data_IF_374002302104
#
_entry.id   IF_374002302104
#
_cell.length_a   1.000
_cell.length_b   1.000
_cell.length_c   1.000
_cell.angle_alpha   90.00
_cell.angle_beta   90.00
_cell.angle_gamma   90.00
#
_symmetry.space_group_name_H-M   'P 1'
#
loop_
_entity.id
_entity.type
_entity.pdbx_description
1 polymer ?
#
# COMPACT_ATOMS: atom_id res chain seq x y z
N UNK A 1 -25.61 9.91 -51.99
CA UNK A 1 -25.90 10.25 -50.90
C UNK A 1 -25.96 9.45 -49.84
N UNK A 2 -24.98 8.74 -49.29
CA UNK A 2 -24.60 8.04 -48.29
C UNK A 2 -24.83 8.46 -47.10
N UNK A 3 -25.52 7.27 -46.48
CA UNK A 3 -26.02 7.54 -45.19
C UNK A 3 -25.32 7.40 -44.23
N UNK A 4 -24.82 8.20 -43.18
CA UNK A 4 -23.24 7.55 -42.09
C UNK A 4 -24.54 6.44 -41.04
N UNK A 5 -23.25 5.52 -40.60
CA UNK A 5 -23.90 4.76 -39.33
C UNK A 5 -24.65 5.09 -38.47
N UNK A 6 -25.19 4.69 -37.40
CA UNK A 6 -25.70 5.28 -35.65
C UNK A 6 -25.00 5.18 -35.00
N UNK A 7 -25.29 6.38 -34.18
CA UNK A 7 -24.82 5.96 -32.64
C UNK A 7 -24.89 4.70 -32.48
N UNK A 8 -23.31 4.13 -31.96
CA UNK A 8 -23.09 3.29 -31.09
C UNK A 8 -23.06 3.94 -29.67
N UNK A 9 -24.19 3.46 -28.75
CA UNK A 9 -23.87 4.27 -27.46
C UNK A 9 -22.53 3.75 -26.57
N UNK A 10 -22.09 4.46 -25.83
CA UNK A 10 -20.99 4.38 -25.33
C UNK A 10 -21.29 4.01 -23.85
N UNK A 11 -20.07 2.47 -23.50
CA UNK A 11 -20.36 1.47 -22.29
C UNK A 11 -20.97 1.81 -21.37
N UNK A 12 -22.07 2.02 -20.82
CA UNK A 12 -22.48 2.42 -18.96
C UNK A 12 -21.03 2.42 -18.39
N UNK A 13 -20.95 3.72 -18.01
CA UNK A 13 -20.26 4.31 -16.85
C UNK A 13 -20.15 3.35 -15.75
N UNK A 14 -19.85 2.07 -15.18
CA UNK A 14 -20.33 1.31 -13.77
C UNK A 14 -19.33 2.21 -12.98
N UNK A 15 -18.40 2.81 -12.72
CA UNK A 15 -17.75 3.30 -11.91
C UNK A 15 -18.60 4.21 -10.90
N UNK A 16 -19.77 4.55 -11.01
CA UNK A 16 -20.58 5.62 -9.59
C UNK A 16 -21.80 4.65 -8.81
N UNK A 17 -21.41 3.35 -8.62
CA UNK A 17 -21.83 2.74 -7.27
C UNK A 17 -20.35 1.42 -6.87
N UNK A 18 -19.99 1.91 -6.20
CA UNK A 18 -19.87 0.59 -5.22
C UNK A 18 -20.93 -0.13 -4.21
N UNK A 19 -20.72 -0.78 -3.47
CA UNK A 19 -21.13 -2.07 -3.27
C UNK A 19 -22.14 -1.16 -1.97
N UNK A 20 -23.10 -0.94 -2.28
CA UNK A 20 -23.79 -0.71 -0.81
C UNK A 20 -23.47 -0.96 0.44
N UNK A 21 -22.56 -0.33 1.14
CA UNK A 21 -21.77 -0.62 2.93
C UNK A 21 -23.06 -1.37 3.50
N UNK A 22 -22.95 -2.61 3.83
CA UNK A 22 -23.47 -3.13 5.25
C UNK A 22 -23.71 -2.36 6.24
N UNK A 23 -24.46 -2.33 7.05
CA UNK A 23 -24.54 -1.40 8.52
C UNK A 23 -23.90 -2.07 9.54
N UNK A 24 -23.02 -2.46 9.35
CA UNK A 24 -21.91 -3.15 9.63
C UNK A 24 -20.11 -3.27 9.53
N UNK A 25 -19.67 -2.64 8.62
CA UNK A 25 -18.52 -2.29 8.35
C UNK A 25 -18.09 -0.90 8.83
N UNK A 26 -17.41 -1.07 9.63
CA UNK A 26 -15.94 0.15 10.65
C UNK A 26 -15.85 1.18 9.36
N UNK A 27 -15.61 1.87 9.78
CA UNK A 27 -15.71 3.85 9.03
C UNK A 27 -13.79 3.65 8.59
N UNK A 28 -13.61 3.32 7.67
CA UNK A 28 -12.13 3.45 6.98
C UNK A 28 -11.59 4.81 7.38
N UNK A 29 -10.44 5.07 8.00
CA UNK A 29 -10.25 6.78 8.67
C UNK A 29 -8.76 7.20 7.43
N UNK A 30 -7.89 5.76 6.88
CA UNK A 30 -6.67 5.86 6.63
C UNK A 30 -6.40 5.25 5.15
N UNK A 31 -5.64 5.58 4.43
CA UNK A 31 -5.23 5.05 2.67
C UNK A 31 -3.49 5.44 3.09
N UNK A 32 -2.92 4.41 2.96
CA UNK A 32 -1.30 4.98 3.43
C UNK A 32 -0.33 4.60 1.88
N UNK A 33 -1.13 4.05 1.07
CA UNK A 33 -0.30 3.60 -0.27
C UNK A 33 -0.90 3.92 -1.31
N UNK A 34 -0.50 5.14 -1.71
CA UNK A 34 -1.12 5.48 -2.77
C UNK A 34 -0.06 6.63 -4.10
N UNK A 35 -0.48 6.38 -5.31
CA UNK A 35 0.47 7.12 -5.70
C UNK A 35 0.09 8.13 -6.61
N UNK A 36 0.70 9.12 -7.22
CA UNK A 36 0.65 10.17 -8.26
C UNK A 36 1.67 10.17 -9.54
N UNK A 37 1.04 11.02 -10.15
CA UNK A 37 1.76 11.22 -12.05
C UNK A 37 3.58 11.09 -11.47
N UNK A 38 3.80 11.49 -10.17
CA UNK A 38 5.50 11.47 -9.44
C UNK A 38 5.99 10.19 -9.43
N UNK A 39 5.02 9.09 -9.62
CA UNK A 39 5.92 7.35 -9.73
C UNK A 39 5.85 6.82 -11.33
N UNK A 40 5.43 7.93 -12.10
CA UNK A 40 6.01 7.89 -13.82
C UNK A 40 4.72 7.12 -14.08
N UNK A 41 3.59 6.20 -13.37
CA UNK A 41 2.77 5.33 -14.24
C UNK A 41 1.57 5.26 -13.23
N UNK A 42 1.29 6.31 -12.56
CA UNK A 42 0.06 6.55 -12.05
C UNK A 42 -0.42 7.91 -12.81
N UNK A 43 -1.91 8.07 -12.71
CA UNK A 43 -2.67 9.17 -13.60
C UNK A 43 -2.96 10.05 -12.73
N UNK A 44 -2.99 10.48 -11.89
CA UNK A 44 -3.76 11.54 -10.73
C UNK A 44 -2.22 12.11 -10.13
N UNK A 45 -2.75 13.72 -9.82
CA UNK A 45 -1.84 14.80 -9.77
C UNK A 45 -2.10 14.50 -8.25
N UNK A 46 -0.81 15.34 -7.01
CA UNK A 46 -1.25 15.22 -5.68
C UNK A 46 -2.63 15.90 -5.13
N UNK A 47 -2.84 16.89 -6.41
CA UNK A 47 -3.89 17.57 -5.67
C UNK A 47 -5.49 17.14 -6.14
N UNK A 48 -5.68 16.05 -7.21
CA UNK A 48 -6.52 15.61 -7.00
C UNK A 48 -6.28 14.11 -5.82
N UNK A 49 -5.54 13.89 -5.93
CA UNK A 49 -5.31 12.79 -4.61
C UNK A 49 -5.65 13.48 -3.27
N UNK A 50 -5.22 14.04 -2.95
CA UNK A 50 -5.80 15.34 -1.60
C UNK A 50 -7.15 15.29 -1.74
N UNK A 51 -8.05 16.02 -2.77
CA UNK A 51 -9.22 16.12 -3.01
C UNK A 51 -10.29 15.14 -2.71
N UNK A 52 -9.70 13.66 -3.39
CA UNK A 52 -10.26 13.20 -2.81
C UNK A 52 -10.34 11.90 -1.70
N UNK A 53 -8.94 12.27 -1.18
CA UNK A 53 -9.18 11.78 0.15
C UNK A 53 -9.80 12.29 1.01
N UNK A 54 -10.14 13.68 0.80
CA UNK A 54 -10.90 14.46 1.44
C UNK A 54 -12.53 14.37 1.34
N UNK A 55 -13.08 14.04 0.36
CA UNK A 55 -14.22 13.78 0.04
C UNK A 55 -14.71 12.23 0.61
N UNK A 56 -14.22 11.63 0.53
CA UNK A 56 -14.10 9.90 1.57
C UNK A 56 -13.78 10.51 2.63
N UNK A 57 -13.46 11.39 2.83
CA UNK A 57 -13.45 11.60 4.78
C UNK A 57 -12.43 10.84 5.53
N UNK A 58 -11.32 10.51 4.58
CA UNK A 58 -10.10 10.23 5.34
C UNK A 58 -9.73 10.73 6.23
N UNK A 59 -9.03 10.42 7.81
CA UNK A 59 -8.53 11.35 8.46
C UNK A 59 -7.16 11.32 8.23
N UNK A 60 -6.39 10.55 7.33
CA UNK A 60 -5.33 10.10 7.25
C UNK A 60 -5.05 9.70 5.70
N UNK A 61 -4.31 10.41 4.67
CA UNK A 61 -3.94 10.41 3.41
C UNK A 61 -2.23 10.16 3.34
N UNK A 62 -1.63 8.71 2.52
CA UNK A 62 -0.01 8.82 2.31
C UNK A 62 -0.21 8.55 1.14
N UNK A 63 1.27 9.61 0.76
CA UNK A 63 1.65 9.73 -0.90
C UNK A 63 2.91 8.86 -0.86
N UNK A 64 2.60 7.73 -1.46
CA UNK A 64 4.13 7.21 -1.10
C UNK A 64 4.58 6.54 -2.19
N UNK A 65 5.12 7.78 -3.55
CA UNK A 65 5.76 7.57 -4.36
C UNK A 65 7.04 6.33 -4.17
N UNK A 66 6.64 6.11 -5.66
CA UNK A 66 7.87 4.61 -5.40
C UNK A 66 9.27 4.88 -5.72
N UNK A 67 10.37 4.03 -4.79
CA UNK A 67 12.01 4.51 -4.99
C UNK A 67 12.32 4.56 -6.39
N UNK A 68 13.94 5.10 -6.19
CA UNK A 68 14.53 5.27 -7.40
C UNK A 68 14.61 4.09 -8.49
N UNK A 69 15.13 2.71 -7.71
CA UNK A 69 14.89 1.96 -8.58
C UNK A 69 13.97 1.67 -9.37
N UNK A 70 12.40 1.89 -9.48
CA UNK A 70 11.28 1.66 -10.50
C UNK A 70 11.80 2.86 -11.85
N UNK A 71 11.69 2.21 -13.10
CA UNK A 71 12.26 3.24 -14.15
C UNK A 71 10.84 3.51 -14.21
N UNK A 72 11.29 5.42 -14.76
CA UNK A 72 10.63 6.74 -14.64
C UNK A 72 9.44 7.08 -13.49
N UNK A 73 10.19 6.33 -12.17
CA UNK A 73 9.86 7.02 -11.22
C UNK A 73 10.33 8.31 -11.27
N UNK A 74 10.04 9.30 -9.80
CA UNK A 74 10.30 10.90 -9.78
C UNK A 74 11.96 10.09 -9.31
N UNK A 75 13.09 11.27 -9.25
CA UNK A 75 14.25 11.07 -8.63
C UNK A 75 14.29 12.03 -7.10
N UNK A 76 15.54 11.49 -6.03
CA UNK A 76 15.81 11.98 -5.23
C UNK A 76 15.00 13.31 -4.36
N UNK A 77 15.19 14.31 -5.54
CA UNK A 77 15.41 16.28 -5.68
C UNK A 77 13.59 16.12 -5.13
N UNK A 78 12.63 15.30 -5.67
CA UNK A 78 11.66 15.31 -5.40
C UNK A 78 10.68 14.78 -4.11
N UNK A 79 11.63 13.93 -3.55
CA UNK A 79 11.42 13.72 -2.47
C UNK A 79 12.05 14.51 -1.09
N UNK A 80 13.45 14.94 -1.56
CA UNK A 80 13.66 16.32 -0.84
C UNK A 80 13.23 17.45 -0.85
N UNK A 81 12.25 17.54 -1.92
CA UNK A 81 11.52 19.13 -1.73
C UNK A 81 10.31 19.06 -1.31
N UNK A 82 9.81 17.53 -0.79
CA UNK A 82 8.13 17.51 0.00
C UNK A 82 7.87 18.55 1.19
N UNK A 83 9.19 18.71 1.73
CA UNK A 83 8.54 19.40 3.02
C UNK A 83 8.32 20.90 2.67
N UNK A 84 7.78 21.47 1.49
CA UNK A 84 7.21 22.21 0.76
C UNK A 84 5.32 22.30 0.90
N UNK A 85 5.30 21.37 0.95
CA UNK A 85 3.67 20.79 1.01
C UNK A 85 3.33 20.45 2.05
N UNK A 86 1.84 21.07 2.79
CA UNK A 86 1.37 21.09 3.98
C UNK A 86 0.77 19.95 4.45
N UNK A 87 0.74 19.57 5.42
CA UNK A 87 0.46 18.39 6.00
C UNK A 87 -1.13 18.10 6.32
N UNK A 88 -1.13 19.26 6.57
CA UNK A 88 -2.91 19.27 7.11
C UNK A 88 -4.11 19.81 6.33
N UNK A 89 -4.72 19.01 5.62
CA UNK A 89 -5.74 19.59 4.72
C UNK A 89 -7.00 19.70 5.04
N UNK A 90 -7.52 20.71 6.38
CA UNK A 90 -8.93 20.48 6.26
C UNK A 90 -8.87 19.63 7.91
N UNK A 91 -9.73 18.63 7.78
CA UNK A 91 -9.41 17.90 9.01
C UNK A 91 -8.42 16.17 8.56
N UNK A 92 -7.77 16.21 7.48
CA UNK A 92 -7.37 14.99 6.74
C UNK A 92 -5.55 15.74 7.31
N UNK A 93 -4.81 14.62 7.41
CA UNK A 93 -3.54 14.72 7.69
C UNK A 93 -2.82 13.85 6.26
N UNK A 94 -1.71 14.73 5.47
CA UNK A 94 -1.06 14.37 4.82
C UNK A 94 0.17 13.74 4.94
N UNK A 95 0.69 12.02 5.10
CA UNK A 95 1.43 11.68 5.38
C UNK A 95 2.73 11.67 3.77
N UNK A 96 3.41 11.90 3.52
CA UNK A 96 4.39 12.29 2.70
C UNK A 96 6.02 11.12 2.31
N UNK A 97 5.67 10.24 1.63
CA UNK A 97 6.88 9.19 1.80
C UNK A 97 7.42 8.75 0.50
N UNK A 98 7.50 7.08 0.68
CA UNK A 98 8.72 6.45 -0.35
C UNK A 98 7.45 4.95 -0.21
N UNK A 99 7.56 4.19 -1.64
CA UNK A 99 7.14 3.14 -1.27
C UNK A 99 8.57 2.88 -2.03
N UNK A 100 9.76 2.06 -0.86
CA UNK A 100 11.02 1.53 -0.82
C UNK A 100 10.98 0.54 -1.71
N UNK A 101 11.97 0.13 -3.00
CA UNK A 101 12.25 -0.98 -3.35
C UNK A 101 13.54 -1.87 -2.40
N UNK A 102 13.17 -3.09 -2.21
CA UNK A 102 14.07 -4.08 -1.55
C UNK A 102 14.69 -4.68 -2.97
N UNK A 103 15.68 -4.59 -2.57
CA UNK A 103 16.82 -4.61 -3.80
C UNK A 103 17.36 -6.48 -4.41
N UNK A 104 17.32 -6.68 -2.49
CA UNK A 104 18.20 -7.69 -2.96
C UNK A 104 18.08 -8.85 -1.75
N UNK A 105 18.35 -9.79 -1.46
CA UNK A 105 18.24 -10.81 -0.41
C UNK A 105 19.10 -10.23 1.11
N UNK A 106 19.77 -9.29 1.12
CA UNK A 106 20.20 -8.67 2.06
C UNK A 106 18.90 -7.60 3.05
N UNK A 107 18.37 -7.70 1.82
CA UNK A 107 17.01 -5.97 2.36
C UNK A 107 18.21 -4.82 1.79
N UNK A 108 18.68 -4.72 1.09
CA UNK A 108 18.95 -3.34 0.89
C UNK A 108 18.02 -2.35 -0.05
N UNK A 109 17.58 -1.27 0.63
CA UNK A 109 16.49 0.03 0.02
C UNK A 109 17.38 0.51 -1.16
N UNK A 110 16.75 0.84 -1.77
CA UNK A 110 16.65 1.78 -2.91
C UNK A 110 17.04 3.56 -2.92
N UNK A 111 17.40 3.66 -1.54
CA UNK A 111 16.92 5.27 -1.32
C UNK A 111 18.28 5.56 0.17
N UNK A 112 18.84 6.51 -0.09
CA UNK A 112 20.07 6.49 1.07
C UNK A 112 19.18 7.43 2.36
N UNK A 113 19.57 7.17 3.21
CA UNK A 113 19.10 7.68 4.72
C UNK A 113 19.38 9.13 5.01
N UNK A 114 20.17 9.95 4.45
CA UNK A 114 19.28 11.74 4.15
C UNK A 114 18.31 12.05 3.31
N UNK A 115 17.99 10.59 2.51
CA UNK A 115 16.26 11.12 1.76
C UNK A 115 15.57 10.84 2.69
N UNK A 116 15.39 9.31 3.10
CA UNK A 116 14.41 8.84 3.59
C UNK A 116 14.28 9.45 4.98
N UNK A 117 14.79 9.62 5.75
CA UNK A 117 14.62 10.56 6.78
C UNK A 117 14.25 12.17 7.01
N UNK A 118 13.77 12.14 5.96
CA UNK A 118 13.12 13.54 5.14
C UNK A 118 11.48 13.18 5.34
N UNK A 119 11.22 11.79 5.31
CA UNK A 119 10.22 11.14 5.04
C UNK A 119 9.14 11.35 6.35
N UNK A 120 7.81 11.72 5.98
CA UNK A 120 6.56 11.06 6.91
C UNK A 120 6.51 9.49 7.35
N UNK A 121 6.61 8.71 6.32
CA UNK A 121 6.47 7.20 6.37
C UNK A 121 7.01 7.11 4.96
N UNK A 122 7.24 5.56 5.35
CA UNK A 122 8.30 4.58 4.38
C UNK A 122 7.48 3.86 4.70
N UNK A 123 6.97 2.98 3.39
CA UNK A 123 6.87 1.53 3.18
C UNK A 123 8.15 0.67 2.13
N UNK A 124 8.17 -0.65 2.10
CA UNK A 124 9.37 -1.05 1.47
C UNK A 124 8.86 -2.27 1.06
N UNK A 125 8.64 -3.14 -0.52
CA UNK A 125 8.37 -3.95 -1.47
C UNK A 125 8.88 -4.37 -1.74
N UNK A 126 8.71 -5.68 -2.44
CA UNK A 126 9.58 -6.45 -3.37
C UNK A 126 8.69 -6.12 -4.92
N UNK A 127 9.49 -5.44 -5.81
CA UNK A 127 9.14 -5.11 -7.24
C UNK A 127 9.55 -6.07 -8.11
N UNK A 128 9.37 -6.70 -8.94
CA UNK A 128 9.70 -7.47 -10.04
C UNK A 128 11.25 -7.13 -10.90
N UNK A 129 10.80 -5.48 -11.11
CA UNK A 129 11.28 -4.79 -12.37
C UNK A 129 12.70 -4.57 -11.49
N UNK A 130 12.93 -4.45 -10.02
CA UNK A 130 14.64 -4.60 -9.41
C UNK A 130 14.90 -5.44 -8.32
N UNK A 131 14.00 -6.34 -8.26
CA UNK A 131 14.55 -7.17 -7.59
C UNK A 131 15.18 -8.24 -8.34
N UNK A 132 16.25 -8.77 -7.31
CA UNK A 132 17.64 -9.46 -7.29
C UNK A 132 17.48 -10.95 -6.37
N UNK A 133 16.75 -11.86 -7.12
CA UNK A 133 15.82 -13.03 -5.84
C UNK A 133 17.18 -13.84 -5.90
N UNK A 134 16.63 -14.97 -5.07
CA UNK A 134 17.38 -15.93 -4.19
C UNK A 134 16.72 -17.28 -4.33
N UNK A 135 16.97 -18.17 -3.55
CA UNK A 135 16.27 -19.51 -2.59
C UNK A 135 15.19 -18.61 -2.02
N UNK A 136 14.13 -19.30 -1.48
CA UNK A 136 12.88 -18.84 -0.43
C UNK A 136 13.77 -18.37 1.01
N UNK A 137 14.57 -19.09 1.13
CA UNK A 137 15.12 -18.68 2.88
C UNK A 137 16.01 -17.30 3.15
N UNK A 138 16.57 -17.12 1.41
CA UNK A 138 17.21 -15.81 1.21
C UNK A 138 16.76 -14.70 1.43
N UNK A 139 15.38 -15.13 0.23
CA UNK A 139 14.11 -13.99 -0.01
C UNK A 139 13.29 -13.69 1.32
N UNK A 140 13.46 -14.54 2.26
CA UNK A 140 12.30 -14.36 3.69
C UNK A 140 13.74 -13.53 4.02
N UNK A 141 14.85 -13.86 4.46
CA UNK A 141 15.66 -13.43 4.78
C UNK A 141 16.21 -11.78 4.64
N UNK A 142 16.35 -11.42 2.97
CA UNK A 142 16.08 -9.85 2.68
C UNK A 142 14.89 -9.59 3.18
N UNK A 143 13.45 -10.04 3.38
CA UNK A 143 12.57 -9.43 3.72
C UNK A 143 12.67 -8.82 5.53
N UNK A 144 13.14 -9.64 6.16
CA UNK A 144 12.94 -9.83 7.18
C UNK A 144 14.23 -9.10 8.00
N UNK A 145 15.05 -9.06 6.82
CA UNK A 145 16.06 -7.32 7.29
C UNK A 145 15.54 -6.19 6.84
N UNK A 146 14.92 -5.87 5.68
CA UNK A 146 14.09 -4.87 5.76
C UNK A 146 12.67 -4.21 6.43
N UNK A 147 12.43 -5.73 7.22
CA UNK A 147 11.78 -5.20 8.38
C UNK A 147 12.54 -4.62 9.39
N UNK A 148 13.18 -5.65 9.77
CA UNK A 148 14.47 -5.06 10.97
C UNK A 148 15.16 -3.52 10.41
N UNK A 149 14.54 -2.95 9.40
CA UNK A 149 15.10 -1.40 9.42
C UNK A 149 14.54 -0.67 10.31
N UNK A 150 15.03 0.01 10.92
CA UNK A 150 14.19 0.49 11.85
C UNK A 150 13.51 1.87 11.22
N UNK A 151 14.02 2.33 9.61
CA UNK A 151 13.19 3.23 8.96
C UNK A 151 12.03 2.99 7.95
N UNK A 152 12.13 1.16 8.04
CA UNK A 152 10.53 0.69 7.55
C UNK A 152 9.63 0.30 8.83
N UNK A 153 8.20 1.40 8.08
CA UNK A 153 6.97 1.41 9.01
C UNK A 153 5.93 0.01 8.40
N UNK A 154 6.53 -0.07 7.39
CA UNK A 154 4.98 -1.00 6.09
C UNK A 154 5.83 -1.82 5.52
N UNK A 155 5.43 -3.22 5.34
CA UNK A 155 5.91 -3.96 4.56
C UNK A 155 4.76 -3.77 3.04
N UNK A 156 4.93 -3.49 1.86
CA UNK A 156 3.87 -3.01 0.55
C UNK A 156 4.03 -4.75 -0.05
N UNK A 157 2.36 -5.22 -0.32
CA UNK A 157 2.14 -6.43 -0.52
C UNK A 157 3.15 -7.52 -0.86
N UNK A 158 3.74 -7.93 0.72
CA UNK A 158 4.48 -9.09 0.72
C UNK A 158 3.86 -10.63 0.38
N UNK A 159 2.76 -10.30 0.07
CA UNK A 159 2.30 -11.46 -0.42
C UNK A 159 1.41 -11.90 -1.94
N UNK A 160 2.00 -10.83 -2.47
CA UNK A 160 1.55 -10.73 -3.91
C UNK A 160 2.40 -11.86 -4.86
N UNK A 161 3.15 -12.63 -4.41
CA UNK A 161 4.01 -13.97 -5.16
C UNK A 161 5.01 -13.38 -5.79
N UNK A 162 5.60 -11.85 -6.04
CA UNK A 162 6.72 -11.72 -6.85
C UNK A 162 8.32 -12.28 -6.35
N UNK A 163 8.07 -12.42 -4.99
CA UNK A 163 8.90 -13.38 -4.45
C UNK A 163 7.80 -14.77 -3.50
N UNK A 164 9.06 -15.92 -3.68
CA UNK A 164 8.66 -16.76 -2.72
C UNK A 164 9.44 -16.97 -1.13
N UNK A 165 8.19 -16.80 -0.20
CA UNK A 165 8.39 -16.40 1.33
C UNK A 165 8.18 -17.01 2.25
N UNK A 166 8.88 -16.87 3.20
CA UNK A 166 8.42 -17.75 4.32
C UNK A 166 7.73 -16.65 4.99
N UNK A 167 6.33 -17.11 5.39
CA UNK A 167 5.70 -16.15 6.01
C UNK A 167 5.77 -15.92 7.59
N UNK A 168 5.65 -17.09 8.35
CA UNK A 168 6.06 -16.93 9.62
C UNK A 168 6.99 -16.29 10.20
N UNK A 169 8.48 -15.92 9.88
CA UNK A 169 9.21 -15.14 10.54
C UNK A 169 9.22 -13.82 10.04
N UNK A 170 8.56 -13.42 8.96
CA UNK A 170 8.21 -12.56 8.62
C UNK A 170 7.38 -11.52 8.96
N UNK A 171 6.25 -12.31 9.74
CA UNK A 171 4.98 -11.78 10.55
C UNK A 171 6.07 -11.70 12.19
N UNK A 172 6.47 -12.71 12.19
CA UNK A 172 7.24 -12.46 13.74
C UNK A 172 8.27 -11.21 13.79
N UNK A 173 8.71 -11.48 12.83
CA UNK A 173 9.94 -9.86 12.57
C UNK A 173 9.10 -8.52 12.90
N UNK A 174 7.90 -8.41 11.80
CA UNK A 174 6.99 -8.05 12.27
C UNK A 174 6.32 -7.18 13.38
N UNK A 175 6.35 -8.15 14.16
CA UNK A 175 5.83 -8.06 15.34
C UNK A 175 6.78 -7.31 16.64
N UNK A 176 8.08 -7.85 16.01
CA UNK A 176 9.16 -7.31 17.09
C UNK A 176 9.66 -5.89 16.76
N UNK A 177 9.52 -5.54 15.77
CA UNK A 177 9.46 -4.34 15.45
C UNK A 177 8.68 -3.34 15.14
N UNK A 178 7.30 -3.74 15.26
CA UNK A 178 5.69 -2.75 15.03
C UNK A 178 5.51 -1.99 13.70
N UNK A 179 6.87 -3.33 12.65
CA UNK A 179 5.91 -3.15 11.12
C UNK A 179 5.03 -3.57 10.58
N UNK A 180 4.00 -2.63 10.12
CA UNK A 180 2.76 -3.25 9.50
C UNK A 180 3.35 -4.04 8.10
N UNK A 181 2.11 -5.60 8.17
CA UNK A 181 2.28 -6.06 7.04
C UNK A 181 0.64 -5.58 5.73
N UNK A 182 1.27 -5.09 4.94
CA UNK A 182 0.03 -4.84 3.67
C UNK A 182 -1.16 -6.17 3.39
N UNK A 183 -2.17 -6.26 3.39
CA UNK A 183 -2.87 -6.77 3.06
C UNK A 183 -3.67 -5.86 0.93
N UNK A 184 -2.67 -6.14 0.28
CA UNK A 184 -2.97 -4.84 -0.72
C UNK A 184 -4.19 -5.21 -1.63
N UNK A 185 -5.20 -4.23 -1.96
CA UNK A 185 -6.09 -4.20 -2.63
C UNK A 185 -6.30 -4.36 -3.88
N UNK A 186 -5.10 -3.92 -4.10
CA UNK A 186 -4.92 -3.75 -5.68
C UNK A 186 -3.87 -4.90 -6.22
N UNK A 187 -3.58 -6.15 -5.60
CA UNK A 187 -2.94 -7.29 -6.35
C UNK A 187 -4.15 -8.37 -6.16
N UNK A 188 -5.08 -7.91 -5.95
CA UNK A 188 -6.68 -9.01 -6.19
C UNK A 188 -7.33 -8.42 -7.45
N UNK A 189 -6.72 -7.35 -8.29
CA UNK A 189 -7.84 -6.99 -9.69
C UNK A 189 -7.90 -8.29 -10.62
N UNK A 190 -9.17 -7.73 -11.23
CA UNK A 190 -9.00 -8.67 -12.28
C UNK A 190 -8.31 -8.67 -13.48
N UNK A 191 -7.79 -7.55 -13.72
CA UNK A 191 -6.60 -6.71 -14.46
C UNK A 191 -5.34 -7.23 -13.95
N UNK A 192 -4.91 -8.02 -12.80
CA UNK A 192 -3.36 -8.38 -12.21
C UNK A 192 -3.64 -9.73 -12.25
N UNK A 193 -2.12 -10.22 -12.74
CA UNK A 193 -1.62 -12.08 -12.54
C UNK A 193 -0.86 -11.56 -11.51
N UNK A 194 -1.34 -12.48 -10.26
CA UNK A 194 0.04 -12.68 -9.49
C UNK A 194 -0.17 -13.90 -8.85
N UNK A 195 0.46 -15.40 -9.64
CA UNK A 195 0.47 -16.23 -8.86
C UNK A 195 0.57 -16.38 -7.42
N UNK A 196 -0.41 -17.21 -6.82
CA UNK A 196 -0.60 -17.57 -5.27
C UNK A 196 -1.01 -17.03 -4.01
N UNK A 197 -1.06 -15.28 -4.99
CA UNK A 197 -1.25 -14.36 -4.18
C UNK A 197 -2.29 -14.36 -3.24
N UNK A 198 -3.20 -15.04 -3.85
CA UNK A 198 -4.48 -15.40 -2.55
C UNK A 198 -4.13 -16.08 -1.52
N UNK A 199 -3.41 -17.51 -1.64
CA UNK A 199 -3.02 -18.35 -0.88
C UNK A 199 -2.22 -17.57 -0.04
N UNK A 200 -0.94 -17.08 -0.46
CA UNK A 200 -0.17 -16.43 0.37
C UNK A 200 -0.68 -15.20 1.44
N UNK A 201 -1.74 -14.78 0.87
CA UNK A 201 -2.18 -13.14 1.80
C UNK A 201 -2.99 -14.01 2.85
N UNK A 202 -3.52 -15.23 2.63
CA UNK A 202 -4.78 -15.97 3.25
C UNK A 202 -3.28 -16.46 4.76
N UNK A 203 -2.17 -16.83 4.32
CA UNK A 203 -1.61 -17.58 5.45
C UNK A 203 -1.07 -16.40 6.32
N UNK A 204 -0.60 -15.04 5.47
CA UNK A 204 -0.47 -14.36 6.15
C UNK A 204 -1.00 -13.77 7.33
N UNK A 205 -2.43 -13.61 6.85
CA UNK A 205 -3.46 -12.97 7.80
C UNK A 205 -3.91 -14.32 8.92
N UNK A 206 -4.03 -15.45 8.75
CA UNK A 206 -3.75 -16.32 9.58
C UNK A 206 -2.70 -16.81 10.68
N UNK A 207 -1.30 -16.20 10.02
CA UNK A 207 -0.61 -15.73 11.17
C UNK A 207 -0.72 -14.96 12.38
N UNK A 208 -1.12 -13.80 11.26
CA UNK A 208 -1.43 -12.47 11.86
C UNK A 208 -2.39 -12.39 12.94
N UNK A 209 -3.12 -12.74 12.78
CA UNK A 209 -4.12 -13.41 13.91
C UNK A 209 -3.61 -14.41 15.00
N UNK A 210 -3.37 -15.71 14.08
CA UNK A 210 -2.20 -16.25 15.19
C UNK A 210 -1.47 -15.50 16.00
N UNK A 211 -0.43 -14.48 16.20
CA UNK A 211 0.17 -13.90 16.78
C UNK A 211 -0.08 -12.77 17.24
N UNK A 212 -0.95 -12.31 17.33
CA UNK A 212 -2.09 -10.74 17.67
C UNK A 212 -1.02 -9.74 16.73
N UNK A 213 -0.70 -9.77 15.55
CA UNK A 213 0.09 -8.53 14.59
C UNK A 213 -1.71 -7.90 13.79
N UNK A 214 -1.15 -6.26 14.28
CA UNK A 214 -2.19 -5.69 13.02
C UNK A 214 -1.77 -5.83 11.62
N UNK A 215 -2.69 -5.73 10.67
CA UNK A 215 -2.05 -5.63 9.37
C UNK A 215 -2.88 -4.24 9.25
N UNK A 216 -2.44 -3.34 7.90
CA UNK A 216 -2.92 -2.62 7.64
C UNK A 216 -3.34 -3.16 5.94
N UNK A 217 -4.78 -2.48 5.45
CA UNK A 217 -4.98 -2.51 4.29
C UNK A 217 -4.70 -1.13 3.38
N UNK A 218 -4.01 -2.07 2.00
CA UNK A 218 -3.44 -1.07 1.14
C UNK A 218 -4.07 -0.96 -0.21
N UNK A 219 -4.72 0.50 -0.62
CA UNK A 219 -5.07 0.61 -2.26
C UNK A 219 -4.05 0.31 -3.46
N UNK A 220 -3.24 0.71 -3.01
CA UNK A 220 -2.08 0.69 -4.08
C UNK A 220 -2.86 2.07 -4.96
N UNK A 221 -3.17 3.32 -5.06
CA UNK A 221 -4.23 3.96 -5.89
C UNK A 221 -3.82 4.80 -6.64
N UNK A 222 -3.16 3.93 -7.95
CA UNK A 222 -2.74 5.10 -9.07
C UNK A 222 -3.60 5.57 -10.11
N UNK A 223 -4.57 5.87 -9.23
CA UNK A 223 -5.59 7.19 -9.85
C UNK A 223 -6.70 7.42 -8.69
N UNK A 224 -6.95 8.66 -8.46
CA UNK A 224 -7.42 8.95 -7.38
C UNK A 224 -9.04 8.32 -7.20
N UNK A 225 -9.75 7.98 -8.00
CA UNK A 225 -11.38 7.02 -7.63
C UNK A 225 -10.60 5.85 -6.68
N UNK A 226 -9.56 5.46 -6.87
CA UNK A 226 -9.55 4.07 -6.47
C UNK A 226 -8.75 4.49 -4.68
N UNK A 227 -8.26 5.39 -4.32
CA UNK A 227 -8.20 5.62 -3.26
C UNK A 227 -9.40 4.92 -2.01
N UNK A 228 -8.80 4.41 -0.95
CA UNK A 228 -9.51 3.79 -0.18
C UNK A 228 -10.60 2.61 -0.83
N UNK A 229 -10.17 2.12 -1.73
CA UNK A 229 -10.66 0.70 -2.55
C UNK A 229 -10.30 -0.51 -2.12
N UNK A 230 -10.85 -0.97 -0.49
CA UNK A 230 -10.37 -2.43 0.02
C UNK A 230 -11.57 -3.27 -0.66
N UNK A 231 -12.32 -3.57 -1.84
CA UNK A 231 -12.98 -4.40 -1.98
C UNK A 231 -12.43 -5.54 -2.35
N UNK A 232 -11.40 -5.98 -2.81
CA UNK A 232 -10.67 -6.94 -2.74
C UNK A 232 -9.97 -7.43 -1.71
N UNK A 233 -10.16 -6.56 -0.38
CA UNK A 233 -9.58 -7.52 0.71
C UNK A 233 -10.17 -8.45 1.31
N UNK A 234 -11.61 -7.57 1.65
CA UNK A 234 -12.77 -7.97 2.39
C UNK A 234 -13.55 -9.81 2.15
N UNK A 235 -12.94 -10.43 1.08
CA UNK A 235 -13.36 -11.77 1.09
C UNK A 235 -12.62 -12.60 1.95
N UNK A 236 -10.98 -12.19 1.79
CA UNK A 236 -9.90 -12.65 2.38
C UNK A 236 -10.45 -12.89 4.14
N UNK A 237 -10.20 -11.29 4.22
CA UNK A 237 -10.70 -11.06 5.77
C UNK A 237 -11.89 -11.67 6.35
N UNK A 238 -13.16 -12.08 5.95
CA UNK A 238 -13.97 -12.75 5.75
C UNK A 238 -13.73 -14.37 5.77
N UNK A 239 -12.85 -14.87 5.14
CA UNK A 239 -12.66 -16.17 5.00
C UNK A 239 -11.71 -16.73 6.47
N UNK A 240 -10.69 -15.68 6.97
CA UNK A 240 -9.97 -16.10 8.12
C UNK A 240 -10.17 -15.85 9.00
N UNK A 241 -12.13 -15.36 9.14
CA UNK A 241 -12.53 -14.40 10.40
C UNK A 241 -11.61 -14.05 11.08
N UNK A 242 -10.91 -12.60 10.56
CA UNK A 242 -10.01 -11.34 10.87
C UNK A 242 -10.65 -10.61 11.68
N UNK A 243 -9.44 -9.92 12.69
CA UNK A 243 -10.47 -9.70 13.90
C UNK A 243 -10.65 -7.90 13.27
N UNK A 244 -11.52 -7.22 13.47
CA UNK A 244 -11.56 -5.95 12.85
C UNK A 244 -10.68 -5.50 13.94
N UNK A 245 -10.32 -5.86 15.45
CA UNK A 245 -9.10 -4.78 16.10
C UNK A 245 -7.74 -4.77 15.86
N UNK A 246 -7.88 -5.41 14.85
CA UNK A 246 -6.22 -5.68 14.11
C UNK A 246 -5.89 -5.39 13.03
N UNK A 247 -7.17 -4.61 12.12
CA UNK A 247 -7.08 -3.85 11.02
C UNK A 247 -6.86 -2.32 11.60
N UNK A 248 -5.88 -1.83 11.08
CA UNK A 248 -5.67 -0.51 11.77
C UNK A 248 -6.00 0.98 10.82
N UNK A 249 -6.60 0.31 9.60
CA UNK A 249 -7.15 1.28 8.89
C UNK A 249 -8.66 2.13 9.67
N UNK A 250 -8.93 1.51 10.80
CA UNK A 250 -9.73 1.94 11.01
C UNK A 250 -9.79 3.07 12.71
N UNK A 251 -8.46 3.07 12.56
CA UNK A 251 -8.32 4.18 13.64
C UNK A 251 -7.18 4.44 13.85
N UNK A 252 -7.10 6.35 13.16
CA UNK A 252 -5.90 6.87 12.71
C UNK A 252 -5.19 7.15 13.66
N UNK A 253 -5.38 7.21 15.86
CA UNK A 253 -4.84 7.57 16.44
C UNK A 253 -3.72 6.24 16.85
N UNK A 254 -4.35 5.13 16.69
CA UNK A 254 -3.82 3.86 16.30
C UNK A 254 -2.96 3.93 15.58
N UNK A 255 -2.98 4.20 14.89
CA UNK A 255 -1.89 3.89 13.33
C UNK A 255 -0.68 4.59 14.28
N UNK A 256 -0.93 5.62 13.85
CA UNK A 256 -0.15 6.66 14.63
C UNK A 256 1.07 6.42 15.98
N UNK A 257 0.37 5.99 16.84
CA UNK A 257 0.59 5.32 18.05
C UNK A 257 1.44 3.77 17.58
N UNK A 258 0.94 2.94 17.06
CA UNK A 258 1.73 1.82 16.51
C UNK A 258 3.11 2.21 15.61
N UNK A 259 3.57 2.77 15.11
CA UNK A 259 4.21 3.11 14.24
C UNK A 259 5.40 4.68 15.10
N UNK A 260 4.87 5.25 15.82
CA UNK A 260 6.02 6.32 16.82
C UNK A 260 5.69 7.52 15.85
N UNK A 261 4.68 7.65 15.04
CA UNK A 261 4.66 8.90 14.50
C UNK A 261 3.56 10.11 15.05
N UNK A 262 4.13 11.01 15.32
CA UNK A 262 3.62 12.16 16.12
C UNK A 262 2.51 13.32 15.05
#
# INVERSE_FOLDING_TARGET
>A
MKMLPSERGLPNNRYLCGPKMTETMKKIELDIHTHTIASGHAYSTLSEMIAEGQRKGLKILGITEHGEAIPGTCNRIYFRNLHVIPRQWGEMRLLLGAELNILDTKGTLDMDEDTWSRLDIRIAGIHRLCWTGGTVEENTAGMVAAIRNPWTHIISHPGDGTAELLFEPIVLAAKETHTLLEINSSTFRPSRHFPNARENNLEILRLCKRYDVPVILGSDAHFAPDIANYEHCYPLLAETDFPDGLIINYDEERFLTYLGLQ
#
